data_IF_771072941927
#
_entry.id   IF_771072941927
#
_cell.length_a   1.000
_cell.length_b   1.000
_cell.length_c   1.000
_cell.angle_alpha   90.00
_cell.angle_beta   90.00
_cell.angle_gamma   90.00
#
_symmetry.space_group_name_H-M   'P 1'
#
loop_
_entity.id
_entity.type
_entity.pdbx_description
1 polymer ?
#
# COMPACT_ATOMS: atom_id res chain seq x y z
N UNK A 1 3.97 -6.19 29.90
CA UNK A 1 5.04 -6.46 28.54
C UNK A 1 4.50 -5.12 27.75
N UNK A 2 5.50 -4.59 27.45
CA UNK A 2 5.60 -3.28 26.17
C UNK A 2 5.75 -4.34 25.09
N UNK A 3 4.47 -3.96 24.54
CA UNK A 3 4.50 -4.64 23.06
C UNK A 3 5.03 -3.28 22.22
N UNK A 4 6.31 -3.62 21.33
CA UNK A 4 7.04 -2.70 20.28
C UNK A 4 5.85 -2.04 18.80
N UNK A 5 5.79 -1.17 18.91
CA UNK A 5 4.94 -0.54 18.02
C UNK A 5 5.90 0.01 16.89
N UNK A 6 5.14 -0.43 15.37
CA UNK A 6 6.08 0.37 14.12
C UNK A 6 5.23 1.31 13.91
N UNK A 7 5.46 2.43 12.51
CA UNK A 7 4.86 2.49 11.38
C UNK A 7 5.85 2.39 9.94
N UNK A 8 4.55 2.22 8.94
CA UNK A 8 5.28 1.66 8.37
C UNK A 8 4.99 2.91 6.99
N UNK A 9 5.70 2.60 5.81
CA UNK A 9 5.98 3.33 4.71
C UNK A 9 5.74 2.68 3.44
N UNK A 10 4.88 2.83 3.03
CA UNK A 10 4.63 2.30 1.43
C UNK A 10 5.34 3.06 -0.02
N UNK A 11 5.75 2.71 -0.65
CA UNK A 11 6.29 3.62 -1.99
C UNK A 11 5.03 3.15 -2.64
N UNK A 12 4.34 3.95 -3.03
CA UNK A 12 3.34 4.22 -4.17
C UNK A 12 2.91 4.72 -5.35
N UNK A 13 4.38 5.46 -5.01
CA UNK A 13 4.74 6.63 -6.36
C UNK A 13 5.03 6.01 -7.82
N UNK A 14 5.47 4.77 -7.94
CA UNK A 14 5.73 3.94 -9.01
C UNK A 14 4.45 4.18 -10.23
N UNK A 15 5.15 4.05 -11.64
CA UNK A 15 4.30 4.58 -12.85
C UNK A 15 4.13 3.14 -13.62
N UNK A 16 4.06 2.01 -12.91
CA UNK A 16 3.44 0.84 -13.60
C UNK A 16 4.15 0.42 -14.76
N UNK A 17 5.34 1.20 -15.63
CA UNK A 17 5.71 0.89 -16.94
C UNK A 17 5.80 -0.63 -17.48
N UNK A 18 6.13 -1.59 -16.29
CA UNK A 18 6.42 -2.84 -17.00
C UNK A 18 5.15 -3.63 -16.77
N UNK A 19 3.91 -3.04 -16.54
CA UNK A 19 2.44 -3.91 -16.39
C UNK A 19 1.95 -3.35 -17.71
N UNK A 20 2.71 -2.35 -18.73
CA UNK A 20 1.88 -2.05 -19.18
C UNK A 20 0.88 -1.26 -19.42
N UNK A 21 0.41 -0.72 -17.94
CA UNK A 21 -0.67 -0.03 -17.05
C UNK A 21 -0.21 1.51 -17.60
N UNK A 22 -0.98 2.42 -18.13
CA UNK A 22 -1.25 3.74 -18.29
C UNK A 22 -1.52 4.48 -16.81
N UNK A 23 -1.34 4.02 -15.87
CA UNK A 23 -1.86 4.66 -14.77
C UNK A 23 -1.29 3.65 -13.82
N UNK A 24 -1.09 4.02 -12.06
CA UNK A 24 -0.33 3.40 -11.37
C UNK A 24 -0.99 2.39 -10.88
N UNK A 25 -0.32 0.97 -11.57
CA UNK A 25 -0.32 -0.34 -10.79
C UNK A 25 -0.97 -0.47 -9.68
N UNK A 26 -0.94 0.13 -8.61
CA UNK A 26 -1.04 -0.26 -7.47
C UNK A 26 -3.13 0.07 -7.32
N UNK A 27 -3.70 0.72 -8.62
CA UNK A 27 -5.06 0.97 -8.83
C UNK A 27 -5.98 -0.39 -9.37
N UNK A 28 -4.75 -1.08 -10.17
CA UNK A 28 -5.53 -1.87 -10.73
C UNK A 28 -6.00 -3.05 -10.06
N UNK A 29 -7.11 -3.45 -10.63
CA UNK A 29 -7.99 -4.24 -9.37
C UNK A 29 -7.45 -5.96 -9.47
N UNK A 30 -7.08 -6.48 -8.74
CA UNK A 30 -7.04 -7.99 -8.87
C UNK A 30 -8.40 -8.76 -7.72
N UNK A 31 -9.09 -9.15 -8.60
CA UNK A 31 -10.57 -9.91 -7.94
C UNK A 31 -11.20 -8.71 -7.61
N UNK A 32 -11.33 -7.90 -8.64
CA UNK A 32 -12.72 -6.24 -8.25
C UNK A 32 -12.12 -5.41 -7.22
N UNK A 33 -10.73 -6.15 -6.80
CA UNK A 33 -10.06 -4.89 -5.45
C UNK A 33 -8.79 -4.55 -5.88
N UNK A 34 -8.39 -3.24 -5.27
CA UNK A 34 -7.03 -2.75 -5.94
C UNK A 34 -6.05 -3.44 -4.97
N UNK A 35 -5.03 -3.63 -5.79
CA UNK A 35 -3.80 -4.11 -5.27
C UNK A 35 -3.53 -3.42 -4.08
N UNK A 36 -3.37 -2.41 -4.35
CA UNK A 36 -2.91 -1.77 -2.56
C UNK A 36 -3.59 -2.20 -1.45
N UNK A 37 -5.20 -2.42 -1.80
CA UNK A 37 -5.91 -2.11 -0.60
C UNK A 37 -5.78 -3.90 0.10
N UNK A 38 -5.52 -4.96 -0.69
CA UNK A 38 -4.47 -6.02 0.04
C UNK A 38 -4.01 -5.74 0.98
N UNK A 39 -2.73 -5.25 0.50
CA UNK A 39 -1.71 -4.29 1.03
C UNK A 39 -1.84 -3.96 2.20
N UNK A 40 -2.88 -2.87 2.43
CA UNK A 40 -3.36 -1.77 3.54
C UNK A 40 -4.23 -2.85 4.81
N UNK A 41 -4.91 -3.87 4.43
CA UNK A 41 -5.25 -4.77 5.10
C UNK A 41 -4.67 -5.19 6.29
N UNK A 42 -3.50 -6.11 5.44
CA UNK A 42 -2.42 -6.61 6.62
C UNK A 42 -1.84 -5.45 7.58
N UNK A 43 -2.03 -4.52 7.39
CA UNK A 43 -1.20 -3.55 8.63
C UNK A 43 -2.22 -2.94 9.06
N UNK A 44 -3.23 -2.54 8.66
CA UNK A 44 -4.23 -2.90 9.28
C UNK A 44 -5.04 -3.56 10.24
N UNK A 45 -4.99 -4.65 10.35
CA UNK A 45 -5.05 -5.78 11.00
C UNK A 45 -3.92 -6.05 12.03
N UNK A 46 -2.83 -5.87 12.12
CA UNK A 46 -2.11 -5.34 12.84
C UNK A 46 -2.36 -4.51 13.97
N UNK A 47 -2.30 -4.66 15.44
CA UNK A 47 -2.45 -3.67 16.54
C UNK A 47 -0.84 -3.48 16.06
N UNK A 48 -0.04 -3.54 16.33
CA UNK A 48 1.36 -3.16 16.69
C UNK A 48 2.01 -2.13 15.30
N UNK A 49 0.97 -1.96 14.36
CA UNK A 49 0.94 -0.86 13.07
C UNK A 49 0.45 0.23 13.77
N UNK A 50 1.00 1.73 14.33
CA UNK A 50 0.24 2.54 14.37
C UNK A 50 -0.03 4.01 13.55
N UNK A 51 0.62 3.56 12.47
CA UNK A 51 0.45 4.07 11.61
C UNK A 51 0.66 3.51 9.81
N UNK A 52 0.38 4.02 8.48
CA UNK A 52 0.35 3.68 7.93
C UNK A 52 0.86 5.17 6.81
N UNK A 53 1.87 5.12 6.13
CA UNK A 53 2.33 6.57 5.32
C UNK A 53 2.08 5.72 3.75
N UNK A 54 1.43 6.17 2.97
CA UNK A 54 1.45 6.29 1.71
C UNK A 54 1.93 7.56 0.70
N UNK A 55 3.56 6.60 0.10
CA UNK A 55 4.16 8.16 -0.89
C UNK A 55 3.82 7.73 -1.79
N UNK A 56 2.74 8.19 -2.42
CA UNK A 56 2.40 8.61 -3.80
C UNK A 56 2.97 9.87 -4.78
N UNK A 57 2.52 8.85 -5.75
CA UNK A 57 2.68 10.66 -7.14
C UNK A 57 1.45 11.23 -7.46
N UNK A 58 1.64 12.55 -7.35
CA UNK A 58 0.59 13.62 -7.20
C UNK A 58 0.20 13.32 -8.72
N UNK A 59 0.98 12.91 -9.78
CA UNK A 59 1.12 13.47 -11.00
C UNK A 59 0.14 12.09 -11.69
#
# INVERSE_FOLDING_TARGET
MSTATYRVVIPAAGAGKRMGADRNKLMLELRDRPIIAWTLDVFEADPACTEIILAINPL
#
